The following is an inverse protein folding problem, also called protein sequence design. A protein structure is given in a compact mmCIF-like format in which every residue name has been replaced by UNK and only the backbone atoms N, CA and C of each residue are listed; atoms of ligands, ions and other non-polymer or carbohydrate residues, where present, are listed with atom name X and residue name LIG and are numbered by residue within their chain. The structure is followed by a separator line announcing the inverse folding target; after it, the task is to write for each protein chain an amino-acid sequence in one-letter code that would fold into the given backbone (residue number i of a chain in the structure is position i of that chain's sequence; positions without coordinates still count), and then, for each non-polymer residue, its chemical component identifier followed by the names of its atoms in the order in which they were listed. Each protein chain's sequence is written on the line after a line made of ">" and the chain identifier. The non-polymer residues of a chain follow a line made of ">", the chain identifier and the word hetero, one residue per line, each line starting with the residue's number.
data_IF_692838592920
#
_entry.id   IF_692838592920
#
_cell.length_a   1.000
_cell.length_b   1.000
_cell.length_c   1.000
_cell.angle_alpha   90.00
_cell.angle_beta   90.00
_cell.angle_gamma   90.00
#
_symmetry.space_group_name_H-M   'P 1'
#
loop_
_entity.id
_entity.type
_entity.pdbx_description
1 polymer ?
#
# COMPACT_ATOMS: atom_id res chain seq x y z
N UNK A 1 -39.16 6.44 16.80
CA UNK A 1 -37.73 5.62 17.50
C UNK A 1 -37.17 5.59 16.32
N UNK A 2 -35.70 6.03 16.66
CA UNK A 2 -34.73 5.83 15.77
C UNK A 2 -34.32 4.43 15.57
N UNK A 3 -34.03 4.43 14.23
CA UNK A 3 -33.28 3.08 13.75
C UNK A 3 -32.24 2.50 15.15
N UNK A 4 -32.24 1.42 14.95
CA UNK A 4 -31.06 0.90 16.07
C UNK A 4 -29.54 1.42 15.93
N UNK A 5 -29.27 2.28 16.57
CA UNK A 5 -27.64 2.63 16.38
C UNK A 5 -26.97 1.68 16.95
N UNK A 6 -26.80 0.74 16.23
CA UNK A 6 -25.43 -1.10 16.51
C UNK A 6 -24.74 -0.22 17.21
N UNK A 7 -24.24 -0.20 18.43
CA UNK A 7 -23.47 0.05 19.36
C UNK A 7 -21.78 -0.67 18.83
N UNK A 8 -20.67 0.74 18.52
CA UNK A 8 -20.01 0.47 18.20
C UNK A 8 -19.03 -0.08 19.06
N UNK A 9 -18.28 -1.57 18.80
CA UNK A 9 -17.72 -2.04 20.19
C UNK A 9 -16.25 -2.26 20.01
N UNK A 10 -15.94 -2.39 18.43
CA UNK A 10 -14.42 -3.30 18.25
C UNK A 10 -14.07 -2.84 17.36
N UNK A 11 -12.49 -3.07 17.59
CA UNK A 11 -11.34 -2.52 16.27
C UNK A 11 -10.86 -3.58 15.21
N UNK A 12 -11.04 -3.27 14.72
CA UNK A 12 -10.16 -3.99 13.27
C UNK A 12 -8.70 -3.87 13.04
N UNK A 13 -7.73 -4.69 13.26
CA UNK A 13 -6.36 -4.73 12.75
C UNK A 13 -6.29 -5.51 11.58
N UNK A 14 -6.22 -4.80 10.40
CA UNK A 14 -5.30 -5.87 9.33
C UNK A 14 -3.79 -5.73 9.11
N UNK A 15 -3.35 -6.58 9.40
CA UNK A 15 -1.64 -6.87 8.87
C UNK A 15 -1.38 -7.40 7.90
N UNK A 16 -1.13 -6.69 6.60
CA UNK A 16 -0.53 -6.90 5.26
C UNK A 16 1.00 -7.54 5.22
N UNK A 17 1.10 -8.74 5.83
CA UNK A 17 2.61 -9.24 5.71
C UNK A 17 3.14 -9.25 4.64
N UNK A 18 4.39 -10.21 4.29
CA UNK A 18 5.40 -10.80 3.24
C UNK A 18 4.55 -11.82 3.12
N UNK A 19 3.98 -12.68 3.99
CA UNK A 19 3.73 -14.00 3.43
C UNK A 19 2.45 -14.14 3.75
N UNK A 20 1.35 -13.20 4.41
CA UNK A 20 0.04 -13.83 4.52
C UNK A 20 -0.25 -11.74 5.05
N UNK A 21 -1.75 -12.35 4.60
CA UNK A 21 -2.65 -11.26 5.37
C UNK A 21 -3.14 -11.87 6.84
N UNK A 22 -3.39 -11.05 7.49
CA UNK A 22 -3.86 -11.27 8.96
C UNK A 22 -5.03 -10.15 9.12
N UNK A 23 -6.39 -10.41 10.20
CA UNK A 23 -7.08 -9.67 10.52
C UNK A 23 -7.25 -9.77 11.94
N UNK A 24 -7.04 -9.04 12.93
CA UNK A 24 -7.28 -9.01 14.21
C UNK A 24 -8.76 -8.25 14.63
N UNK A 25 -10.03 -8.43 15.59
CA UNK A 25 -10.05 -8.22 16.35
C UNK A 25 -10.09 -7.46 17.65
N UNK A 26 -10.05 -6.49 18.15
CA UNK A 26 -10.00 -6.17 19.70
C UNK A 26 -11.23 -5.64 20.24
N UNK A 27 -11.37 -5.99 21.58
CA UNK A 27 -12.59 -5.38 22.02
C UNK A 27 -12.39 -4.10 22.82
N UNK A 28 -13.03 -2.94 23.77
CA UNK A 28 -12.92 -2.27 23.94
C UNK A 28 -11.95 -2.26 25.11
N UNK A 29 -11.42 -3.53 25.74
CA UNK A 29 -10.29 -3.68 26.84
C UNK A 29 -9.22 -4.03 26.56
N UNK A 30 -8.88 -4.02 25.12
CA UNK A 30 -7.95 -4.29 24.47
C UNK A 30 -7.72 -5.58 23.68
N UNK A 31 -8.71 -6.64 23.94
CA UNK A 31 -7.82 -8.06 24.12
C UNK A 31 -8.80 -8.22 22.97
N UNK A 32 -7.91 -9.43 22.76
CA UNK A 32 -8.41 -10.36 20.86
C UNK A 32 -9.03 -10.99 21.38
N UNK A 33 -10.54 -10.73 20.21
CA UNK A 33 -11.59 -11.82 20.39
C UNK A 33 -11.40 -12.48 19.30
N UNK A 34 -10.82 -12.12 17.99
CA UNK A 34 -10.86 -13.62 17.08
C UNK A 34 -9.26 -12.94 15.80
N UNK A 35 -8.89 -14.00 15.86
CA UNK A 35 -7.93 -13.51 14.85
C UNK A 35 -7.93 -14.53 13.21
N UNK A 36 -7.94 -14.27 12.26
CA UNK A 36 -7.97 -15.23 10.86
C UNK A 36 -6.73 -14.38 10.08
N UNK A 37 -6.16 -15.66 8.81
CA UNK A 37 -4.90 -15.68 8.28
C UNK A 37 -5.20 -16.27 6.94
N UNK A 38 -4.52 -15.74 6.20
CA UNK A 38 -4.38 -16.88 4.83
C UNK A 38 -2.73 -16.02 4.19
N UNK A 39 -1.99 -17.31 4.03
CA UNK A 39 -1.13 -16.99 2.93
C UNK A 39 -1.59 -16.88 1.52
N UNK A 40 -0.50 -16.02 0.82
CA UNK A 40 -0.44 -15.67 -0.33
C UNK A 40 0.43 -16.23 -0.99
N UNK A 41 0.93 -16.26 -2.66
CA UNK A 41 1.72 -17.25 -3.36
C UNK A 41 3.22 -16.12 -3.20
N UNK A 42 4.14 -16.79 -3.05
CA UNK A 42 5.34 -16.08 -3.40
C UNK A 42 5.97 -16.38 -4.98
N UNK A 43 5.99 -15.20 -5.19
CA UNK A 43 6.07 -15.66 -6.83
C UNK A 43 7.69 -15.46 -7.38
N UNK A 44 8.62 -16.30 -8.01
CA UNK A 44 10.08 -16.00 -8.10
C UNK A 44 10.05 -16.41 -9.30
N UNK A 45 10.22 -15.16 -10.49
CA UNK A 45 10.26 -15.53 -11.62
C UNK A 45 11.54 -15.66 -12.41
N UNK A 46 12.62 -15.09 -11.72
CA UNK A 46 14.10 -15.38 -11.60
C UNK A 46 14.84 -15.33 -10.42
N UNK A 47 16.34 -15.59 -10.59
CA UNK A 47 17.11 -15.55 -9.45
C UNK A 47 17.33 -14.23 -8.83
N UNK A 48 16.69 -13.97 -7.45
CA UNK A 48 17.17 -12.50 -6.75
C UNK A 48 15.56 -11.53 -7.13
N UNK A 49 14.49 -12.04 -8.00
CA UNK A 49 13.44 -11.25 -8.47
C UNK A 49 12.37 -12.25 -7.42
N UNK A 50 11.08 -11.35 -6.48
CA UNK A 50 10.57 -11.51 -5.85
C UNK A 50 9.33 -10.72 -6.13
N UNK A 51 8.23 -11.42 -6.37
CA UNK A 51 6.58 -11.14 -6.62
C UNK A 51 5.94 -11.45 -6.06
N UNK A 52 4.30 -10.56 -5.93
CA UNK A 52 3.20 -10.91 -5.55
C UNK A 52 2.57 -10.30 -6.14
N UNK A 53 1.29 -10.97 -6.66
CA UNK A 53 -0.26 -10.91 -6.92
C UNK A 53 -0.69 -10.35 -5.81
N UNK A 54 -1.28 -8.65 -6.35
CA UNK A 54 -1.77 -7.78 -5.99
C UNK A 54 -3.21 -7.49 -5.92
N UNK A 55 -4.12 -8.80 -6.92
CA UNK A 55 -5.40 -9.08 -6.58
C UNK A 55 -5.30 -10.44 -5.36
N UNK A 56 -4.60 -10.66 -5.67
CA UNK A 56 -4.39 -12.30 -4.47
C UNK A 56 -4.53 -11.38 -3.01
N UNK A 57 -3.93 -10.34 -2.99
CA UNK A 57 -3.42 -9.73 -1.60
C UNK A 57 -4.75 -9.18 -1.28
N UNK A 58 -5.65 -8.61 -2.28
CA UNK A 58 -7.07 -8.23 -1.95
C UNK A 58 -7.87 -8.89 -1.66
N UNK A 59 -8.16 -10.12 -1.94
CA UNK A 59 -8.89 -11.15 -1.97
C UNK A 59 -8.47 -11.57 -0.49
N UNK A 60 -7.36 -12.23 -0.05
CA UNK A 60 -6.32 -12.61 1.21
C UNK A 60 -7.36 -11.60 2.14
N UNK A 61 -6.97 -10.31 2.19
CA UNK A 61 -7.38 -9.33 2.80
C UNK A 61 -9.06 -9.12 3.07
N UNK A 62 -10.15 -9.59 1.95
CA UNK A 62 -11.62 -9.56 2.20
C UNK A 62 -12.15 -11.12 2.67
N UNK A 63 -11.11 -12.13 2.75
CA UNK A 63 -11.47 -13.13 3.11
C UNK A 63 -11.07 -13.42 4.69
N UNK A 64 -10.03 -12.77 5.23
CA UNK A 64 -9.14 -12.55 7.11
C UNK A 64 -10.34 -12.30 7.61
N UNK A 65 -11.20 -10.92 6.89
CA UNK A 65 -12.00 -9.68 7.45
C UNK A 65 -13.34 -10.16 7.73
N UNK A 66 -13.68 -10.73 6.20
CA UNK A 66 -14.95 -11.78 6.51
C UNK A 66 -14.78 -12.81 7.79
N UNK A 67 -13.65 -13.76 7.61
CA UNK A 67 -13.41 -14.95 8.07
C UNK A 67 -13.69 -14.44 10.35
N UNK A 68 -12.87 -13.18 10.45
CA UNK A 68 -13.16 -12.62 11.88
C UNK A 68 -14.49 -12.67 12.33
N UNK A 69 -14.66 -12.03 11.71
CA UNK A 69 -16.43 -11.27 11.49
C UNK A 69 -17.20 -12.58 12.12
N UNK A 70 -17.27 -13.50 11.41
CA UNK A 70 -17.91 -14.31 11.36
C UNK A 70 -17.07 -15.53 12.60
N UNK A 71 -15.97 -15.66 13.04
CA UNK A 71 -15.71 -16.01 13.78
C UNK A 71 -16.36 -15.33 15.38
N UNK A 72 -16.05 -14.20 15.50
CA UNK A 72 -16.63 -13.54 16.89
C UNK A 72 -18.14 -13.62 16.66
N UNK A 73 -18.60 -13.65 15.95
CA UNK A 73 -20.28 -13.59 15.31
C UNK A 73 -20.79 -12.23 15.21
N UNK A 74 -20.44 -11.38 14.40
CA UNK A 74 -20.41 -9.91 14.99
C UNK A 74 -20.63 -9.24 13.94
N UNK A 75 -21.78 -8.23 13.69
CA UNK A 75 -21.62 -7.80 12.42
C UNK A 75 -21.23 -6.42 12.13
N UNK A 76 -20.45 -6.31 10.94
CA UNK A 76 -19.67 -5.27 10.11
C UNK A 76 -19.96 -4.05 11.12
N UNK A 77 -21.09 -3.62 11.03
CA UNK A 77 -21.55 -2.20 11.89
C UNK A 77 -21.41 -2.06 13.46
N UNK A 78 -21.03 -3.48 14.24
CA UNK A 78 -20.00 -3.04 15.55
C UNK A 78 -18.50 -2.60 15.19
N UNK A 79 -17.79 -2.58 14.19
CA UNK A 79 -16.56 -1.81 14.58
C UNK A 79 -16.57 -0.67 13.84
N UNK A 80 -16.03 0.11 15.47
CA UNK A 80 -15.52 1.54 15.50
C UNK A 80 -14.79 2.19 14.34
N UNK A 81 -13.57 0.86 13.97
CA UNK A 81 -12.19 1.69 12.76
C UNK A 81 -11.71 0.38 12.70
N UNK A 82 -10.74 0.96 11.66
CA UNK A 82 -9.98 0.14 11.52
C UNK A 82 -8.16 0.55 10.79
N UNK A 83 -7.71 -0.11 11.44
CA UNK A 83 -6.16 -0.04 11.00
C UNK A 83 -5.05 -0.78 10.21
N UNK A 84 -4.64 -0.38 9.37
CA UNK A 84 -3.94 -0.88 8.50
C UNK A 84 -2.29 -0.96 8.53
N UNK A 85 -1.45 -1.92 8.93
CA UNK A 85 -0.44 -2.71 8.69
C UNK A 85 0.46 -3.08 7.78
N UNK A 86 1.15 -2.97 7.48
CA UNK A 86 1.51 -3.66 5.82
C UNK A 86 3.09 -4.05 5.99
N UNK A 87 3.69 -4.63 4.92
CA UNK A 87 5.29 -5.06 4.65
C UNK A 87 5.35 -3.57 3.53
N UNK A 88 6.42 -2.84 3.90
CA UNK A 88 6.60 -2.07 3.64
C UNK A 88 7.27 -1.82 2.59
N UNK A 89 8.26 -0.71 2.16
CA UNK A 89 8.78 -0.84 0.76
C UNK A 89 7.90 -1.97 -0.63
N UNK A 90 7.75 -2.55 -0.38
CA UNK A 90 7.14 -3.46 -1.31
C UNK A 90 6.12 -2.18 -2.54
N UNK A 91 6.09 -2.36 -3.53
CA UNK A 91 5.56 -1.44 -4.39
C UNK A 91 4.34 -2.38 -5.42
N UNK A 92 3.94 -1.38 -5.88
CA UNK A 92 2.75 -1.65 -6.69
C UNK A 92 1.76 -0.42 -7.73
N UNK A 93 1.74 -0.35 -9.07
CA UNK A 93 1.23 0.13 -10.00
C UNK A 93 0.13 -0.44 -10.57
N UNK A 94 -0.81 0.50 -10.38
CA UNK A 94 -2.49 0.10 -11.46
C UNK A 94 -2.55 1.07 -12.06
N UNK A 95 -3.64 1.00 -12.94
CA UNK A 95 -4.71 1.79 -13.78
C UNK A 95 -5.71 2.44 -12.60
N UNK A 96 -5.74 3.64 -12.36
CA UNK A 96 -6.56 4.41 -11.89
C UNK A 96 -7.90 4.06 -12.29
N UNK A 97 -8.47 3.88 -13.86
CA UNK A 97 -9.83 3.75 -14.41
C UNK A 97 -10.61 2.10 -14.25
N UNK A 98 -9.54 1.09 -14.37
CA UNK A 98 -9.83 -0.47 -14.38
C UNK A 98 -9.83 -0.68 -13.23
N UNK A 99 -8.75 -0.19 -11.84
CA UNK A 99 -8.18 -1.13 -10.80
C UNK A 99 -7.22 -1.77 -10.74
N UNK A 100 -6.68 -2.11 -12.10
CA UNK A 100 -5.80 -3.45 -12.47
C UNK A 100 -4.41 -3.38 -12.18
N UNK A 101 -3.78 -4.02 -11.68
CA UNK A 101 -2.60 -3.71 -11.55
C UNK A 101 -1.95 -3.94 -12.67
N UNK A 102 -0.55 -3.10 -13.40
CA UNK A 102 -0.11 -3.29 -14.36
C UNK A 102 1.45 -3.97 -14.56
N UNK A 103 1.13 -4.66 -13.32
CA UNK A 103 2.61 -5.65 -13.34
C UNK A 103 2.74 -5.88 -11.60
N UNK A 104 2.89 -7.40 -11.22
CA UNK A 104 3.18 -8.14 -10.08
C UNK A 104 3.63 -6.99 -9.31
N UNK A 105 3.13 -7.03 -7.54
CA UNK A 105 3.75 -5.70 -6.56
C UNK A 105 5.40 -6.79 -6.65
N UNK A 106 6.08 -5.37 -6.74
CA UNK A 106 7.47 -5.92 -6.72
C UNK A 106 7.63 -5.81 -4.93
N UNK A 107 8.29 -6.94 -4.47
CA UNK A 107 8.51 -7.01 -3.37
C UNK A 107 9.84 -6.36 -2.60
N UNK A 108 9.67 -6.13 -1.22
CA UNK A 108 10.88 -5.61 -0.48
C UNK A 108 12.31 -6.36 -0.34
N UNK A 109 12.01 -7.51 -1.05
CA UNK A 109 13.25 -8.75 -0.70
C UNK A 109 14.04 -8.40 -2.69
N UNK A 110 13.17 -7.99 -3.77
CA UNK A 110 13.97 -7.67 -4.63
C UNK A 110 15.30 -7.39 -5.33
N UNK A 111 16.08 -7.39 -5.87
CA UNK A 111 16.92 -6.72 -6.47
C UNK A 111 17.29 -6.64 -7.52
N UNK A 112 16.16 -6.76 -8.42
CA UNK A 112 16.33 -6.01 -9.87
C UNK A 112 16.48 -4.90 -10.65
N UNK A 113 16.38 -3.95 -9.57
CA UNK A 113 16.46 -2.44 -9.69
C UNK A 113 18.15 -2.00 -9.05
N UNK A 114 18.57 -3.29 -8.76
CA UNK A 114 20.04 -2.60 -8.82
C UNK A 114 20.66 -1.90 -9.76
N UNK A 115 20.52 -2.13 -11.51
CA UNK A 115 20.75 -1.39 -12.05
C UNK A 115 20.37 0.46 -12.33
N UNK A 116 19.18 0.05 -11.64
CA UNK A 116 18.66 1.92 -11.65
C UNK A 116 19.56 2.44 -10.43
N UNK A 117 19.30 1.59 -9.47
CA UNK A 117 19.88 2.04 -8.44
C UNK A 117 21.98 2.59 -8.82
N UNK A 118 22.49 1.92 -9.35
CA UNK A 118 23.90 2.58 -9.63
C UNK A 118 23.78 3.31 -10.56
N UNK A 119 23.01 3.72 -11.74
CA UNK A 119 22.96 4.57 -12.61
C UNK A 119 21.97 5.95 -11.84
N UNK A 120 21.75 6.11 -10.95
CA UNK A 120 20.77 7.05 -9.80
C UNK A 120 22.30 7.36 -8.90
N UNK A 121 23.06 6.39 -8.37
CA UNK A 121 23.97 7.21 -7.90
C UNK A 121 25.28 7.81 -8.67
N UNK A 122 25.11 7.53 -9.76
CA UNK A 122 26.29 8.10 -10.73
C UNK A 122 27.85 7.96 -9.89
N UNK A 123 27.99 9.32 -10.22
CA UNK A 123 29.50 9.87 -9.46
C UNK A 123 29.20 9.87 -7.86
N UNK A 124 28.28 10.28 -7.63
CA UNK A 124 28.02 10.92 -6.35
C UNK A 124 27.74 10.00 -5.39
N UNK A 125 27.24 8.51 -5.92
CA UNK A 125 27.35 7.19 -4.83
C UNK A 125 26.22 6.86 -4.50
N UNK A 126 26.04 6.60 -3.36
CA UNK A 126 24.82 5.51 -2.82
C UNK A 126 24.28 6.18 -2.33
N UNK A 127 24.93 7.49 -1.34
CA UNK A 127 24.73 9.04 -0.46
C UNK A 127 24.07 9.60 -1.04
N UNK A 128 23.87 10.07 -2.31
CA UNK A 128 23.25 11.24 -3.16
C UNK A 128 22.20 11.48 -2.49
N UNK A 129 20.91 11.15 -1.98
CA UNK A 129 19.69 11.69 -1.75
C UNK A 129 20.09 11.38 -0.61
N UNK A 130 20.47 11.11 0.42
CA UNK A 130 20.88 10.74 2.29
C UNK A 130 20.34 12.31 3.08
N UNK A 131 20.69 13.00 2.49
CA UNK A 131 20.40 14.38 3.43
C UNK A 131 18.87 14.75 3.34
N UNK A 132 17.66 14.47 1.86
CA UNK A 132 16.60 15.00 1.77
C UNK A 132 15.88 13.78 2.01
N UNK A 133 16.43 12.48 1.63
CA UNK A 133 15.07 11.12 2.42
C UNK A 133 15.59 10.30 3.47
N UNK A 134 16.72 10.63 3.86
CA UNK A 134 17.43 9.88 5.34
C UNK A 134 17.68 8.58 4.54
N UNK A 135 18.26 7.99 3.52
CA UNK A 135 18.32 6.84 2.85
C UNK A 135 19.29 6.76 2.29
N UNK A 136 20.24 5.87 2.05
CA UNK A 136 21.15 5.63 1.05
C UNK A 136 20.10 4.94 -0.45
N UNK A 137 20.66 4.95 -1.44
CA UNK A 137 19.88 4.34 -2.92
C UNK A 137 20.33 2.72 -2.58
N UNK A 138 19.34 2.12 -2.40
CA UNK A 138 19.35 0.24 -2.33
C UNK A 138 18.04 -0.30 -3.24
N UNK A 139 17.84 -1.51 -3.61
CA UNK A 139 17.25 -2.12 -4.68
C UNK A 139 15.94 -2.14 -3.37
N UNK A 140 15.95 -2.31 -2.08
CA UNK A 140 15.40 -2.22 -1.39
C UNK A 140 14.12 -1.47 -1.20
N UNK A 141 14.17 -0.57 -1.18
CA UNK A 141 12.84 0.60 -1.77
C UNK A 141 11.58 0.84 -2.57
N UNK A 142 10.83 1.30 -2.68
CA UNK A 142 9.54 1.80 -3.39
C UNK A 142 10.04 2.20 -4.64
N UNK A 143 10.23 3.45 -4.68
CA UNK A 143 11.24 3.99 -5.75
C UNK A 143 11.30 3.75 -7.13
N UNK A 144 12.04 3.14 -6.53
CA UNK A 144 13.40 2.34 -8.07
C UNK A 144 12.85 1.30 -8.39
N UNK A 145 12.11 0.72 -7.76
CA UNK A 145 10.48 -0.48 -8.04
C UNK A 145 9.58 0.02 -8.73
N UNK A 146 9.02 1.47 -8.63
CA UNK A 146 7.97 2.11 -9.98
C UNK A 146 8.75 2.52 -10.83
N UNK A 147 10.07 2.86 -10.75
CA UNK A 147 11.18 3.38 -11.88
C UNK A 147 11.08 1.81 -12.73
N UNK A 148 11.30 0.72 -12.11
CA UNK A 148 11.49 -0.50 -12.94
C UNK A 148 10.25 -0.56 -13.75
N UNK A 149 9.31 -0.87 -13.24
CA UNK A 149 7.91 -0.62 -13.67
C UNK A 149 7.96 -0.15 -15.49
N UNK A 150 8.08 1.76 -14.90
CA UNK A 150 7.89 2.30 -15.78
C UNK A 150 8.43 2.36 -17.33
N UNK A 151 9.73 1.61 -17.00
CA UNK A 151 10.67 1.46 -17.86
C UNK A 151 10.46 0.31 -18.86
N UNK A 152 10.15 -0.81 -17.48
CA UNK A 152 10.13 -2.68 -18.25
C UNK A 152 8.34 -2.73 -19.14
N UNK A 153 7.66 -2.16 -18.71
CA UNK A 153 6.53 -2.61 -19.02
C UNK A 153 6.06 -2.04 -19.89
N UNK A 154 5.62 -2.12 -20.81
CA UNK A 154 5.31 -1.58 -22.19
C UNK A 154 3.73 -0.79 -21.92
N UNK A 155 3.62 0.42 -22.20
CA UNK A 155 3.02 1.21 -22.06
C UNK A 155 2.84 1.98 -20.75
N UNK A 156 3.46 1.13 -20.01
CA UNK A 156 3.08 1.81 -18.56
C UNK A 156 3.92 3.52 -18.37
N UNK A 157 4.90 3.63 -19.06
CA UNK A 157 5.61 5.02 -19.36
C UNK A 157 4.77 5.97 -19.51
N UNK A 158 3.82 6.12 -20.57
CA UNK A 158 3.07 6.73 -21.47
C UNK A 158 1.61 6.89 -20.75
N UNK A 159 1.40 6.00 -19.95
CA UNK A 159 0.61 5.95 -19.15
C UNK A 159 0.58 6.68 -17.73
N UNK A 160 1.30 6.42 -17.31
CA UNK A 160 1.62 7.33 -16.18
C UNK A 160 2.03 8.90 -16.52
N UNK A 161 2.67 9.02 -17.31
CA UNK A 161 2.21 10.72 -18.23
C UNK A 161 0.98 11.12 -18.33
N UNK A 162 0.59 10.19 -18.96
CA UNK A 162 -0.71 10.92 -18.81
C UNK A 162 -1.64 11.03 -18.05
N UNK A 163 -1.29 9.98 -16.41
CA UNK A 163 -1.69 10.83 -15.63
C UNK A 163 -3.05 9.41 -15.10
N UNK A 164 -2.71 8.28 -15.60
CA UNK A 164 -3.90 7.22 -15.78
C UNK A 164 -3.60 5.69 -15.05
N UNK A 165 -2.07 6.05 -14.06
CA UNK A 165 -1.03 5.30 -13.28
C UNK A 165 -1.37 5.67 -12.20
N UNK A 166 -1.69 4.88 -10.70
CA UNK A 166 -1.40 5.55 -9.75
C UNK A 166 -0.38 4.15 -8.87
N UNK A 167 0.13 4.61 -7.67
CA UNK A 167 1.41 3.93 -7.20
C UNK A 167 0.91 3.98 -5.80
N UNK A 168 1.73 3.10 -5.32
CA UNK A 168 1.52 2.54 -3.91
C UNK A 168 2.35 1.45 -2.65
N UNK A 169 3.04 1.99 -1.90
CA UNK A 169 3.20 0.41 -1.13
C UNK A 169 1.41 -0.07 -0.80
N UNK A 170 1.67 -0.96 0.06
CA UNK A 170 0.94 -2.42 0.41
C UNK A 170 -0.37 -1.12 1.06
N UNK A 171 -0.20 -0.63 2.15
CA UNK A 171 -1.03 0.31 2.78
C UNK A 171 -1.87 1.01 1.59
N UNK A 172 -1.13 1.88 0.64
CA UNK A 172 -2.07 2.97 0.19
C UNK A 172 -3.31 1.60 -1.33
N UNK A 173 -2.75 0.31 -1.70
CA UNK A 173 -3.40 -0.47 -2.30
C UNK A 173 -4.55 -1.07 -1.28
N UNK A 174 -4.27 -1.50 -0.23
CA UNK A 174 -5.16 -2.03 0.88
C UNK A 174 -6.26 -0.95 0.69
N UNK A 175 -6.06 0.28 1.18
CA UNK A 175 -6.94 1.98 1.32
C UNK A 175 -7.53 2.26 0.26
N UNK A 176 -6.73 2.49 -0.59
CA UNK A 176 -8.00 2.15 -2.05
C UNK A 176 -8.83 1.54 -2.60
N UNK A 177 -8.45 0.04 -2.20
CA UNK A 177 -9.50 -0.94 -2.33
C UNK A 177 -10.54 -0.93 -1.22
N UNK A 178 -10.04 -0.29 0.14
CA UNK A 178 -11.09 -0.69 0.94
C UNK A 178 -12.27 0.69 1.13
N UNK A 179 -11.43 1.22 0.40
CA UNK A 179 -12.75 3.32 0.17
C UNK A 179 -13.24 3.10 -1.03
N UNK A 180 -13.42 2.32 -2.23
CA UNK A 180 -14.26 2.17 -3.02
C UNK A 180 -13.13 1.94 -4.50
N UNK A 181 -12.06 1.38 -4.55
CA UNK A 181 -11.23 1.51 -5.69
C UNK A 181 -11.38 2.44 -6.72
N UNK A 182 -12.38 2.12 -7.81
CA UNK A 182 -12.37 2.83 -9.42
C UNK A 182 -13.57 3.76 -8.99
N UNK A 183 -14.38 3.78 -7.66
CA UNK A 183 -15.50 3.97 -7.56
C UNK A 183 -15.33 5.25 -6.25
N UNK A 184 -13.92 6.16 -6.55
CA UNK A 184 -13.55 6.76 -5.50
C UNK A 184 -12.83 6.46 -4.49
N UNK A 185 -12.50 5.55 -4.76
CA UNK A 185 -11.34 5.01 -3.30
C UNK A 185 -10.09 6.33 -3.27
N UNK A 186 -9.69 6.38 -1.98
CA UNK A 186 -8.80 7.04 -1.26
C UNK A 186 -7.50 6.60 -1.75
N UNK A 187 -6.47 7.38 -2.64
CA UNK A 187 -5.21 7.52 -2.82
C UNK A 187 -4.34 8.37 -2.18
N UNK A 188 -4.09 7.00 -0.91
CA UNK A 188 -3.37 8.19 0.93
C UNK A 188 -2.20 7.23 0.79
N UNK A 189 -1.28 7.92 1.80
CA UNK A 189 -0.25 7.03 2.35
C UNK A 189 0.20 7.63 3.52
N UNK A 190 0.52 6.84 4.69
CA UNK A 190 1.31 7.74 6.09
C UNK A 190 2.82 7.99 5.45
N UNK A 191 3.18 9.10 6.42
CA UNK A 191 4.67 9.18 6.35
C UNK A 191 5.63 8.26 6.67
N UNK A 192 5.38 7.22 7.47
CA UNK A 192 6.22 5.46 7.46
C UNK A 192 6.12 5.14 6.82
N UNK A 193 5.01 4.56 5.47
CA UNK A 193 5.48 4.28 4.30
C UNK A 193 6.20 5.34 3.32
N UNK A 194 5.44 5.98 3.35
CA UNK A 194 5.99 7.27 2.33
C UNK A 194 7.46 7.56 2.52
N UNK A 195 8.02 7.38 3.86
CA UNK A 195 9.42 7.42 4.25
C UNK A 195 10.54 6.67 3.47
N UNK A 196 9.90 5.36 3.20
CA UNK A 196 10.57 3.93 2.60
C UNK A 196 10.30 3.96 0.72
N UNK A 197 9.83 4.97 0.50
CA UNK A 197 9.97 5.36 -0.92
C UNK A 197 11.13 5.67 -1.81
N UNK A 198 11.91 6.35 -0.88
CA UNK A 198 13.38 7.59 -1.44
C UNK A 198 12.70 8.59 -2.26
N UNK A 199 11.19 9.10 -2.33
CA UNK A 199 10.64 9.99 -2.77
C UNK A 199 10.76 10.91 -1.54
N UNK A 200 10.21 10.70 -0.84
CA UNK A 200 9.73 11.74 0.52
C UNK A 200 10.75 12.73 0.74
N UNK A 201 11.14 13.70 1.20
CA UNK A 201 11.46 14.70 1.52
C UNK A 201 11.55 14.43 3.13
N UNK A 202 12.40 14.05 4.30
CA UNK A 202 12.33 14.11 5.62
C UNK A 202 12.21 15.74 6.41
N UNK A 203 12.32 16.77 6.02
CA UNK A 203 12.26 18.04 6.60
C UNK A 203 10.47 18.41 6.34
N UNK A 204 9.98 18.33 5.04
CA UNK A 204 9.05 18.71 4.56
C UNK A 204 8.07 17.77 4.84
N UNK A 205 8.35 16.03 5.14
CA UNK A 205 7.45 15.00 4.83
C UNK A 205 6.16 15.45 3.80
N UNK A 206 6.88 15.81 2.63
CA UNK A 206 5.69 15.93 1.43
C UNK A 206 6.99 15.42 0.01
N UNK A 207 6.50 15.01 -0.95
CA UNK A 207 7.12 14.04 -2.30
C UNK A 207 8.28 15.52 -2.44
N UNK A 208 9.67 14.67 -2.97
CA UNK A 208 10.60 15.49 -3.76
C UNK A 208 10.23 15.42 -4.92
N UNK A 209 9.78 16.61 -5.82
CA UNK A 209 10.07 16.66 -6.88
C UNK A 209 10.98 15.96 -8.30
N UNK A 210 12.42 16.54 -7.89
CA UNK A 210 13.81 16.54 -8.19
C UNK A 210 13.92 14.87 -7.96
N UNK A 211 13.42 14.53 -7.08
CA UNK A 211 13.96 13.08 -7.24
C UNK A 211 13.05 12.05 -7.47
N UNK A 212 12.11 12.58 -7.87
CA UNK A 212 10.79 12.15 -8.27
C UNK A 212 11.16 12.37 -9.81
N UNK A 213 11.79 12.97 -10.50
CA UNK A 213 12.22 13.47 -11.74
C UNK A 213 13.37 12.43 -12.36
N UNK A 214 14.15 12.60 -11.12
CA UNK A 214 15.59 11.75 -11.58
C UNK A 214 15.52 10.40 -11.67
N UNK A 215 13.82 9.87 -11.34
CA UNK A 215 13.78 8.14 -11.18
C UNK A 215 12.70 8.57 -12.46
N UNK A 216 12.16 8.95 -12.90
CA UNK A 216 11.15 9.13 -14.11
C UNK A 216 10.25 8.94 -13.51
N UNK A 217 9.73 9.31 -12.32
CA UNK A 217 8.23 8.78 -11.56
C UNK A 217 7.63 10.04 -11.51
N UNK A 218 6.17 10.25 -12.41
CA UNK A 218 5.36 11.58 -12.23
C UNK A 218 5.05 11.68 -11.26
N UNK A 219 5.16 12.74 -10.30
CA UNK A 219 4.47 13.17 -8.90
C UNK A 219 2.82 12.84 -9.40
N UNK A 220 1.98 12.96 -10.28
CA UNK A 220 0.35 12.76 -10.33
C UNK A 220 0.77 10.99 -9.88
N UNK A 221 1.42 10.05 -9.94
CA UNK A 221 1.35 8.74 -9.68
C UNK A 221 1.40 8.90 -7.97
N UNK A 222 1.46 9.88 -7.39
CA UNK A 222 1.74 9.35 -6.02
C UNK A 222 0.50 9.56 -4.94
N UNK A 223 0.39 9.10 -4.09
CA UNK A 223 -0.95 9.38 -2.96
C UNK A 223 -0.16 10.21 -2.20
N UNK A 224 -1.52 10.76 -1.54
CA UNK A 224 -1.27 12.04 -0.57
C UNK A 224 -0.46 11.55 0.62
N UNK A 225 0.11 12.22 1.00
CA UNK A 225 1.24 11.74 2.55
C UNK A 225 0.06 12.49 3.74
N UNK A 226 -0.47 11.60 4.52
CA UNK A 226 -1.03 11.92 6.03
C UNK A 226 -0.40 11.37 7.02
N UNK A 227 -0.61 12.23 8.35
CA UNK A 227 -0.22 11.70 9.58
C UNK A 227 -0.86 10.40 9.76
N UNK A 228 0.00 9.49 10.20
CA UNK A 228 -0.06 7.96 10.65
C UNK A 228 -1.81 7.95 11.62
N UNK A 229 -1.64 8.54 12.85
CA UNK A 229 -3.00 9.20 13.30
C UNK A 229 -3.57 9.75 12.71
N UNK A 230 -4.94 9.48 12.10
CA UNK A 230 -6.37 10.29 11.29
C UNK A 230 -7.04 8.92 10.52
N UNK A 231 -8.11 9.97 10.29
CA UNK A 231 -9.21 9.24 9.37
C UNK A 231 -8.51 9.08 7.50
N UNK A 232 -8.31 8.32 7.19
CA UNK A 232 -7.92 8.06 5.58
C UNK A 232 -9.01 8.17 4.81
N UNK A 233 -10.08 7.54 5.44
CA UNK A 233 -11.45 7.27 4.51
C UNK A 233 -12.39 6.73 5.40
N UNK A 234 -13.49 6.19 4.69
CA UNK A 234 -14.66 5.30 5.24
C UNK A 234 -14.61 4.07 4.06
N UNK A 235 -15.29 3.38 4.83
CA UNK A 235 -15.22 1.80 3.93
C UNK A 235 -16.37 1.77 2.81
N UNK A 236 -16.28 1.62 1.94
CA UNK A 236 -17.29 1.71 0.81
C UNK A 236 -18.61 1.45 0.95
N UNK A 237 -19.62 2.22 0.95
CA UNK A 237 -21.30 1.66 1.54
C UNK A 237 -21.80 0.32 1.02
N UNK A 238 -21.23 -0.33 0.11
CA UNK A 238 -21.61 -1.82 -0.25
C UNK A 238 -20.77 -2.59 -0.18
N UNK A 239 -19.30 -2.34 1.03
CA UNK A 239 -18.17 -2.89 0.95
C UNK A 239 -18.25 -4.23 2.04
N UNK A 240 -16.77 -4.56 1.97
CA UNK A 240 -16.40 -5.48 3.42
C UNK A 240 -17.00 -4.24 4.85
N UNK A 241 -16.35 -3.25 5.11
CA UNK A 241 -16.32 -2.34 6.48
C UNK A 241 -17.08 -1.17 5.71
N UNK A 242 -18.71 -1.27 5.81
CA UNK A 242 -19.83 0.06 5.86
C UNK A 242 -18.97 0.87 6.62
N UNK A 243 -19.36 2.44 6.00
CA UNK A 243 -19.28 3.19 7.18
C UNK A 243 -17.98 3.37 7.88
N UNK A 244 -17.02 2.35 8.03
CA UNK A 244 -16.26 2.37 8.98
C UNK A 244 -14.90 3.29 8.54
N UNK A 245 -14.33 4.51 9.83
CA UNK A 245 -13.12 5.07 9.33
C UNK A 245 -11.85 4.59 9.68
#
# INVERSE_FOLDING_TARGET
>A
MSPNSTEKKYVLAIDQGTTSSRAILFNHDGEIVAVDQKEHEQIFPRAGWVEHDANEIWDNIRFVVGGVLAKAQINRHEIASVGITNQRESAVVWDKNTGEPVYNVIVWQDTRTQKICDRLAGEDGPDKYKDRVGLGLATYFAGPKVAWILENVAGARERAEAGDLLMGTMDTWTLWNLTGGVNGGVHATDVTNASRTMLMNIDTLDWNPEICADMGIPVSMLPEIRPSSGVFGYGRKNGLLVDTP
#
